data_IF_823983183284
#
_entry.id   IF_823983183284
#
_cell.length_a   1.000
_cell.length_b   1.000
_cell.length_c   1.000
_cell.angle_alpha   90.00
_cell.angle_beta   90.00
_cell.angle_gamma   90.00
#
_symmetry.space_group_name_H-M   'P 1'
#
loop_
_entity.id
_entity.type
_entity.pdbx_description
1 polymer ?
#
# COMPACT_ATOMS: atom_id res chain seq x y z
N UNK A 1 -14.63 65.76 36.40
CA UNK A 1 -13.95 65.03 35.59
C UNK A 1 -12.88 63.98 35.65
N UNK A 2 -12.94 62.60 35.43
CA UNK A 2 -11.80 61.73 35.10
C UNK A 2 -13.25 60.51 35.02
N UNK A 3 -13.12 60.11 33.69
CA UNK A 3 -13.50 58.93 33.20
C UNK A 3 -12.62 57.70 32.82
N UNK A 4 -13.08 56.82 34.04
CA UNK A 4 -12.90 55.15 33.57
C UNK A 4 -12.85 54.72 32.58
N UNK A 5 -12.03 54.22 31.62
CA UNK A 5 -12.53 52.97 30.77
C UNK A 5 -11.15 52.51 30.60
N UNK A 6 -11.25 50.98 31.12
CA UNK A 6 -10.84 49.89 31.14
C UNK A 6 -11.26 49.59 29.05
N UNK A 7 -9.98 49.41 28.81
CA UNK A 7 -10.59 48.63 27.25
C UNK A 7 -9.32 47.62 27.28
N UNK A 8 -10.07 46.03 28.11
CA UNK A 8 -9.39 44.96 27.29
C UNK A 8 -9.22 44.98 26.28
N UNK A 9 -7.78 44.55 25.67
CA UNK A 9 -7.78 44.25 24.69
C UNK A 9 -7.52 42.81 24.35
N UNK A 10 -8.70 42.16 23.81
CA UNK A 10 -8.64 40.68 23.99
C UNK A 10 -8.35 40.12 22.87
N UNK A 11 -7.18 39.23 23.28
CA UNK A 11 -5.89 38.63 22.72
C UNK A 11 -7.06 37.32 21.72
N UNK A 12 -7.04 37.53 20.68
CA UNK A 12 -7.16 36.60 19.41
C UNK A 12 -5.96 36.44 18.80
N UNK A 13 -5.47 35.40 19.61
CA UNK A 13 -4.48 34.52 18.65
C UNK A 13 -5.16 33.11 18.28
N UNK A 14 -5.68 33.26 17.42
CA UNK A 14 -5.94 32.75 16.15
C UNK A 14 -5.19 32.01 15.83
N UNK A 15 -5.00 30.80 16.45
CA UNK A 15 -4.04 29.18 16.57
C UNK A 15 -4.70 28.62 15.48
N UNK A 16 -4.38 28.73 13.89
CA UNK A 16 -4.63 28.15 13.02
C UNK A 16 -3.81 26.37 13.98
N UNK A 17 -4.72 25.97 13.58
CA UNK A 17 -4.65 24.40 13.80
C UNK A 17 -3.48 23.82 12.90
N UNK A 18 -2.17 23.96 13.11
CA UNK A 18 -1.10 23.20 12.51
C UNK A 18 -1.51 22.12 12.62
N UNK A 19 -1.82 21.38 11.54
CA UNK A 19 -2.29 20.03 10.79
C UNK A 19 -0.87 19.58 11.54
N UNK A 20 -0.34 18.70 12.60
CA UNK A 20 0.74 18.00 12.91
C UNK A 20 1.53 17.39 11.73
N UNK A 21 2.30 17.68 11.10
CA UNK A 21 2.22 16.92 9.92
C UNK A 21 2.78 15.26 10.60
N UNK A 22 2.08 14.53 10.35
CA UNK A 22 2.39 12.86 10.72
C UNK A 22 3.55 12.50 10.43
N UNK A 23 4.58 11.75 11.82
CA UNK A 23 5.77 11.50 11.49
C UNK A 23 5.60 10.44 10.15
N UNK A 24 7.04 9.74 9.89
CA UNK A 24 6.96 8.77 9.28
C UNK A 24 6.78 7.30 9.77
N UNK A 25 6.27 7.00 11.04
CA UNK A 25 6.21 6.30 12.03
C UNK A 25 4.16 5.98 11.98
N UNK A 26 3.38 7.07 12.19
CA UNK A 26 2.17 7.60 12.03
C UNK A 26 1.79 6.82 10.19
N UNK A 27 2.12 7.74 9.21
CA UNK A 27 1.63 7.36 8.31
C UNK A 27 1.88 5.78 7.67
N UNK A 28 2.92 5.29 8.01
CA UNK A 28 3.13 3.98 7.79
C UNK A 28 2.20 2.58 8.81
N UNK A 29 1.81 3.47 10.00
CA UNK A 29 0.80 2.91 11.02
C UNK A 29 -0.02 2.72 10.41
N UNK A 30 -0.82 3.92 9.99
CA UNK A 30 -2.31 3.92 9.31
C UNK A 30 -2.14 3.42 8.27
N UNK A 31 -0.95 3.39 6.77
CA UNK A 31 -1.85 2.05 5.89
C UNK A 31 -1.84 1.22 6.59
N UNK A 32 -0.84 0.27 7.34
CA UNK A 32 -0.88 -0.94 7.96
C UNK A 32 -2.56 -1.19 8.66
N UNK A 33 -2.51 -0.10 9.54
CA UNK A 33 -3.99 -0.22 9.82
C UNK A 33 -5.22 -0.53 8.94
N UNK A 34 -5.04 0.17 8.12
CA UNK A 34 -6.31 0.82 7.14
C UNK A 34 -5.96 -0.96 5.75
N UNK A 35 -4.82 -1.03 5.45
CA UNK A 35 -5.05 -2.29 5.07
C UNK A 35 -5.07 -3.61 5.44
N UNK A 36 -5.04 -3.48 6.50
CA UNK A 36 -5.37 -4.88 7.19
C UNK A 36 -6.81 -4.96 7.53
N UNK A 37 -7.62 -3.70 7.64
CA UNK A 37 -8.81 -3.38 7.35
C UNK A 37 -9.63 -3.95 6.37
N UNK A 38 -8.91 -3.22 4.95
CA UNK A 38 -9.61 -3.02 3.66
C UNK A 38 -9.31 -4.65 2.59
N UNK A 39 -7.91 -4.67 3.30
CA UNK A 39 -7.05 -5.95 2.18
C UNK A 39 -6.56 -7.32 2.91
N UNK A 40 -7.28 -7.59 3.80
CA UNK A 40 -7.05 -9.01 4.57
C UNK A 40 -7.32 -10.54 3.94
N UNK A 41 -8.59 -10.09 3.19
CA UNK A 41 -9.11 -11.20 2.27
C UNK A 41 -8.57 -10.65 0.87
N UNK A 42 -8.05 -9.87 0.22
CA UNK A 42 -7.38 -9.69 -1.10
C UNK A 42 -5.85 -10.76 -1.14
N UNK A 43 -5.87 -11.51 -2.24
CA UNK A 43 -4.86 -11.98 -2.39
C UNK A 43 -4.20 -11.69 -3.33
N UNK A 44 -3.24 -11.94 -3.65
CA UNK A 44 -1.88 -11.23 -4.76
C UNK A 44 -0.60 -11.88 -4.50
N UNK A 45 -0.40 -12.85 -5.81
CA UNK A 45 0.80 -13.82 -6.33
C UNK A 45 2.05 -12.70 -6.28
N UNK A 46 2.11 -12.87 -4.81
CA UNK A 46 4.05 -11.88 -4.37
C UNK A 46 4.53 -13.48 -3.69
N UNK A 47 5.43 -13.66 -4.56
CA UNK A 47 6.10 -14.31 -3.87
C UNK A 47 6.23 -15.80 -4.26
N UNK A 48 4.97 -15.67 -2.96
CA UNK A 48 4.72 -16.95 -2.58
C UNK A 48 2.62 -16.65 -3.27
N UNK A 49 2.88 -18.37 -3.38
CA UNK A 49 1.32 -18.19 -4.03
C UNK A 49 0.51 -17.89 -2.73
N UNK A 50 -0.50 -16.78 -3.06
CA UNK A 50 -1.40 -17.08 -1.83
C UNK A 50 -1.22 -15.84 -0.99
N UNK A 51 0.07 -15.09 -1.49
CA UNK A 51 0.20 -13.76 -0.44
C UNK A 51 -0.89 -12.89 -0.22
N UNK A 52 -1.52 -12.57 1.18
CA UNK A 52 -2.49 -11.23 1.45
C UNK A 52 -1.71 -9.80 0.96
N UNK A 53 -2.48 -9.30 0.24
CA UNK A 53 -1.92 -7.90 0.42
C UNK A 53 -1.01 -7.03 1.16
N UNK A 54 -2.35 -7.41 2.29
CA UNK A 54 -1.95 -6.12 3.78
C UNK A 54 -0.48 -6.82 4.33
N UNK A 55 -0.31 -8.48 4.52
CA UNK A 55 1.16 -8.67 4.28
C UNK A 55 2.12 -8.93 4.08
N UNK A 56 1.93 -8.54 2.48
CA UNK A 56 2.89 -7.83 1.26
C UNK A 56 3.12 -6.51 1.09
N UNK A 57 2.26 -5.95 1.79
CA UNK A 57 2.54 -3.97 2.53
C UNK A 57 2.91 -3.99 3.06
N UNK A 58 2.84 -4.76 4.57
CA UNK A 58 3.93 -5.01 5.61
C UNK A 58 5.59 -5.21 5.04
N UNK A 59 5.61 -6.14 4.34
CA UNK A 59 7.32 -7.21 4.40
C UNK A 59 7.49 -5.94 3.09
N UNK A 60 6.82 -4.95 2.32
CA UNK A 60 7.66 -4.76 1.02
C UNK A 60 8.24 -3.17 1.38
N UNK A 61 7.22 -2.61 2.62
CA UNK A 61 7.82 -1.33 3.32
C UNK A 61 8.37 -1.05 4.19
N UNK A 62 9.05 -1.85 4.41
CA UNK A 62 9.96 -2.33 5.97
C UNK A 62 10.93 -0.85 5.86
N UNK A 63 11.94 -0.85 4.68
CA UNK A 63 12.67 -0.34 4.95
C UNK A 63 13.59 0.90 4.19
N UNK A 64 13.03 0.87 2.93
CA UNK A 64 13.75 2.28 2.05
C UNK A 64 12.50 3.21 1.56
N UNK A 65 11.62 3.71 2.81
CA UNK A 65 10.34 4.22 2.34
C UNK A 65 10.74 5.83 2.02
N UNK A 66 10.45 5.54 0.84
CA UNK A 66 9.89 7.43 0.47
C UNK A 66 8.66 7.76 0.43
N UNK A 67 8.37 8.99 1.26
CA UNK A 67 7.22 9.31 1.90
C UNK A 67 6.96 10.59 1.15
N UNK A 68 6.01 10.79 -0.07
CA UNK A 68 6.08 12.44 -1.06
C UNK A 68 4.54 12.87 -0.27
N UNK A 69 4.58 13.76 -0.19
CA UNK A 69 3.40 15.04 -0.05
C UNK A 69 3.13 15.36 -0.89
N UNK A 70 1.73 15.35 -1.74
CA UNK A 70 0.78 16.43 -2.55
C UNK A 70 -0.14 16.58 -2.07
N UNK A 71 -1.10 17.50 -2.53
CA UNK A 71 -1.60 18.41 -2.27
C UNK A 71 -2.90 17.32 -1.88
N UNK A 72 -3.20 16.60 -2.02
CA UNK A 72 -4.46 15.77 -1.93
C UNK A 72 -4.44 14.37 -1.26
N UNK A 73 -3.19 14.16 -1.45
CA UNK A 73 -2.40 12.65 -1.16
C UNK A 73 -1.11 12.42 -0.56
N UNK A 74 -0.63 11.38 0.34
CA UNK A 74 0.43 10.71 0.71
C UNK A 74 0.90 9.70 0.11
N UNK A 75 2.19 9.68 0.09
CA UNK A 75 2.48 8.36 -1.55
C UNK A 75 3.29 8.29 -0.16
N UNK A 76 3.14 6.95 -0.56
CA UNK A 76 4.24 6.12 0.57
C UNK A 76 4.93 4.88 -0.54
N UNK A 77 6.26 4.62 -0.92
CA UNK A 77 6.72 3.44 -1.42
C UNK A 77 7.93 2.81 -0.47
N UNK A 78 8.26 1.62 -0.95
CA UNK A 78 9.34 0.65 -0.15
C UNK A 78 9.66 -0.55 -1.29
N UNK A 79 10.66 -0.96 -0.59
CA UNK A 79 10.95 -2.87 -1.66
C UNK A 79 11.51 -3.45 -0.09
N UNK A 80 11.12 -4.72 -0.16
CA UNK A 80 11.70 -5.52 0.64
C UNK A 80 13.08 -5.27 0.95
N UNK A 81 13.60 -5.62 2.67
CA UNK A 81 14.79 -5.36 2.79
C UNK A 81 16.19 -6.45 2.22
N UNK A 82 15.83 -7.41 1.58
CA UNK A 82 16.67 -8.19 1.05
C UNK A 82 16.65 -8.79 -0.16
N UNK A 83 15.13 -8.23 -1.06
CA UNK A 83 15.32 -7.94 -2.70
C UNK A 83 14.69 -6.28 -2.88
N UNK A 84 15.00 -5.86 -3.84
CA UNK A 84 14.90 -4.74 -4.45
C UNK A 84 13.73 -5.14 -5.45
N UNK A 85 14.08 -6.30 -6.11
CA UNK A 85 13.06 -6.99 -7.28
C UNK A 85 11.74 -6.29 -6.67
N UNK A 86 11.12 -6.48 -5.67
CA UNK A 86 9.51 -7.08 -4.96
C UNK A 86 9.51 -5.20 -4.87
N UNK A 87 8.25 -4.54 -4.51
CA UNK A 87 8.01 -3.55 -4.26
C UNK A 87 6.45 -2.87 -4.05
N UNK A 88 6.61 -2.21 -2.97
CA UNK A 88 5.19 -1.48 -2.93
C UNK A 88 5.20 -0.32 -2.70
N UNK A 89 3.89 0.11 -2.91
CA UNK A 89 3.51 1.84 -2.54
C UNK A 89 2.23 1.52 -2.46
N UNK A 90 2.05 2.70 -1.56
CA UNK A 90 0.40 3.11 -0.88
C UNK A 90 0.03 4.27 -1.08
N UNK A 91 -0.99 4.85 -1.05
CA UNK A 91 -1.29 6.33 -1.21
C UNK A 91 -2.79 6.07 -0.28
N UNK A 92 -2.40 7.12 0.42
CA UNK A 92 -3.58 7.62 1.47
C UNK A 92 -4.39 9.35 1.03
N UNK A 93 -5.42 9.58 1.17
CA UNK A 93 -5.65 10.57 1.25
C UNK A 93 -5.30 11.51 2.13
N UNK A 94 -4.58 12.84 2.24
CA UNK A 94 -4.62 13.28 2.97
C UNK A 94 -5.81 14.20 4.20
N UNK A 95 -7.13 14.66 3.56
CA UNK A 95 -7.84 14.89 4.07
C UNK A 95 -8.53 14.08 5.49
N UNK A 96 -9.02 12.96 4.64
CA UNK A 96 -9.34 11.72 5.41
C UNK A 96 -8.98 10.38 6.12
N UNK A 97 -7.16 10.98 5.58
CA UNK A 97 -6.04 9.72 6.66
C UNK A 97 -6.76 8.16 6.37
N UNK A 98 -6.88 7.91 4.79
CA UNK A 98 -7.68 6.57 4.64
C UNK A 98 -7.12 6.27 3.28
N UNK A 99 -6.73 4.91 3.31
CA UNK A 99 -6.55 4.08 2.16
C UNK A 99 -6.86 4.66 1.26
N UNK A 100 -6.07 4.65 -0.37
CA UNK A 100 -7.13 5.08 -1.27
C UNK A 100 -6.88 4.04 -2.26
N UNK A 101 -5.54 3.75 -2.53
CA UNK A 101 -5.13 2.95 -3.42
C UNK A 101 -3.56 2.08 -2.96
N UNK A 102 -3.30 1.25 -3.33
CA UNK A 102 -1.89 0.73 -3.29
C UNK A 102 -1.67 -0.39 -4.41
N UNK A 103 -0.19 -0.33 -4.67
CA UNK A 103 0.53 -1.61 -5.41
C UNK A 103 1.54 -2.58 -5.41
N UNK A 104 1.65 -3.23 -5.88
CA UNK A 104 2.55 -4.32 -5.67
C UNK A 104 2.79 -4.06 -6.99
N UNK A 105 4.47 -4.53 -7.21
CA UNK A 105 4.92 -4.74 -7.82
C UNK A 105 5.91 -6.16 -7.58
N UNK A 106 4.97 -7.55 -8.76
CA UNK A 106 5.75 -8.20 -7.86
C UNK A 106 5.97 -9.41 -9.18
N UNK A 107 6.76 -10.72 -9.47
CA UNK A 107 6.60 -11.56 -9.96
C UNK A 107 5.58 -12.83 -10.11
N UNK A 108 4.75 -13.12 -10.94
CA UNK A 108 4.39 -14.17 -11.61
C UNK A 108 4.95 -15.76 -10.80
N UNK A 109 4.79 -16.23 -9.37
CA UNK A 109 5.27 -17.35 -8.70
C UNK A 109 4.50 -18.53 -8.99
N UNK A 110 4.89 -19.67 -9.41
CA UNK A 110 3.62 -20.94 -8.97
C UNK A 110 4.67 -22.12 -8.19
N UNK A 111 4.08 -22.57 -7.80
CA UNK A 111 4.77 -24.10 -6.77
C UNK A 111 5.39 -24.66 -8.23
N UNK A 112 6.30 -25.68 -7.82
CA UNK A 112 6.53 -26.64 -8.90
C UNK A 112 5.86 -27.40 -8.35
N UNK A 113 5.19 -28.24 -9.89
CA UNK A 113 4.27 -29.19 -9.52
C UNK A 113 5.46 -30.76 -9.71
N UNK A 114 5.47 -30.84 -7.92
CA UNK A 114 6.31 -32.21 -7.80
C UNK A 114 5.79 -33.22 -8.13
N UNK A 115 6.90 -34.32 -8.39
CA UNK A 115 6.70 -35.74 -8.75
C UNK A 115 6.59 -35.98 -7.42
N UNK A 116 5.33 -37.56 -7.12
CA UNK A 116 5.01 -38.45 -6.25
C UNK A 116 5.96 -38.49 -4.97
N UNK A 117 7.48 -39.28 -5.82
CA UNK A 117 8.47 -38.92 -5.07
C UNK A 117 8.88 -37.82 -4.19
N UNK A 118 8.68 -36.72 -4.96
CA UNK A 118 9.34 -35.98 -4.55
C UNK A 118 8.14 -35.07 -2.92
N UNK A 119 7.04 -35.26 -3.25
CA UNK A 119 6.08 -34.95 -2.37
C UNK A 119 6.19 -36.26 -1.30
N UNK A 120 6.66 -37.46 -1.45
CA UNK A 120 6.51 -38.15 -0.28
C UNK A 120 7.62 -37.72 0.30
N UNK A 121 9.22 -37.33 -0.84
CA UNK A 121 10.59 -36.91 0.53
C UNK A 121 9.65 -35.97 1.18
N UNK A 122 9.31 -34.99 1.21
CA UNK A 122 8.95 -33.31 1.72
C UNK A 122 8.31 -33.66 2.81
N UNK A 123 7.24 -34.89 2.69
CA UNK A 123 6.52 -35.16 3.70
C UNK A 123 6.69 -35.99 4.72
N UNK A 124 8.02 -36.87 4.49
CA UNK A 124 8.63 -37.78 5.34
C UNK A 124 9.49 -37.58 5.91
N UNK A 125 10.68 -36.98 5.00
CA UNK A 125 12.27 -36.99 5.37
C UNK A 125 12.18 -35.27 5.73
N UNK A 126 11.52 -34.00 4.96
CA UNK A 126 11.64 -33.15 5.82
C UNK A 126 10.65 -32.41 5.65
N UNK A 127 9.61 -32.80 6.96
CA UNK A 127 8.42 -32.00 7.27
C UNK A 127 8.38 -30.66 7.88
N UNK A 128 7.15 -29.70 6.94
CA UNK A 128 7.01 -28.40 6.76
C UNK A 128 7.81 -28.03 5.72
N UNK A 129 8.75 -28.06 4.80
CA UNK A 129 9.87 -27.92 3.91
C UNK A 129 9.05 -27.79 2.01
N UNK A 130 8.50 -26.67 2.17
CA UNK A 130 7.73 -26.24 1.28
C UNK A 130 8.55 -26.43 -0.52
N UNK A 131 7.62 -27.10 -0.95
CA UNK A 131 8.19 -27.01 -2.76
C UNK A 131 9.26 -25.76 -3.33
N UNK A 132 9.98 -25.70 -4.36
CA UNK A 132 10.43 -24.75 -5.13
C UNK A 132 9.63 -23.99 -6.02
N UNK A 133 9.83 -22.68 -5.92
CA UNK A 133 8.79 -21.77 -6.72
C UNK A 133 9.40 -20.99 -7.80
N UNK A 134 8.68 -21.16 -8.35
CA UNK A 134 8.81 -20.96 -10.15
C UNK A 134 8.16 -19.51 -10.38
N UNK A 135 9.37 -18.44 -10.00
CA UNK A 135 8.63 -17.47 -10.70
C UNK A 135 9.26 -16.77 -12.51
N UNK A 136 8.25 -16.23 -13.02
CA UNK A 136 8.03 -15.50 -14.26
C UNK A 136 9.77 -14.02 -13.83
N UNK A 137 9.86 -14.14 -15.19
CA UNK A 137 11.34 -12.87 -15.01
C UNK A 137 10.45 -11.65 -15.03
N UNK A 138 9.48 -11.58 -16.08
CA UNK A 138 8.80 -10.26 -16.03
C UNK A 138 7.45 -9.86 -14.88
N UNK A 139 7.89 -8.54 -14.38
CA UNK A 139 7.20 -7.84 -13.21
C UNK A 139 5.77 -7.39 -14.02
N UNK A 140 5.17 -7.60 -13.41
CA UNK A 140 3.77 -7.06 -13.11
C UNK A 140 3.27 -6.33 -11.69
N UNK A 141 2.65 -5.31 -12.50
CA UNK A 141 2.14 -4.44 -11.49
C UNK A 141 0.64 -4.76 -11.18
N UNK A 142 0.55 -4.88 -10.04
CA UNK A 142 -1.05 -5.05 -9.08
C UNK A 142 -1.63 -3.93 -9.11
N UNK A 143 -2.19 -3.21 -8.93
CA UNK A 143 -3.15 -1.92 -8.68
C UNK A 143 -4.28 -2.45 -7.70
N UNK A 144 -4.29 -2.16 -6.74
CA UNK A 144 -5.63 -2.24 -6.02
C UNK A 144 -6.39 -0.74 -5.59
N UNK A 145 -7.51 -0.36 -6.17
CA UNK A 145 -8.33 0.52 -5.76
C UNK A 145 -9.36 0.52 -4.81
N UNK A 146 -8.94 1.28 -3.62
CA UNK A 146 -10.14 1.43 -2.21
C UNK A 146 -11.26 2.08 -2.84
N UNK A 147 -12.52 1.56 -3.02
CA UNK A 147 -13.65 2.21 -3.30
C UNK A 147 -14.46 2.41 -1.99
N UNK A 148 -14.97 3.70 -1.79
CA UNK A 148 -15.64 3.56 -0.22
C UNK A 148 -17.16 3.92 -0.68
N UNK A 149 -17.88 3.70 -2.21
CA UNK A 149 -19.37 2.97 -2.45
C UNK A 149 -19.18 2.29 -3.15
N UNK A 150 -20.24 1.60 -3.69
CA UNK A 150 -20.22 0.25 -4.60
C UNK A 150 -20.74 1.29 -5.54
N UNK A 151 -22.03 2.09 -5.64
CA UNK A 151 -22.99 2.74 -6.34
C UNK A 151 -22.30 4.15 -7.24
N UNK A 152 -20.88 4.48 -6.85
CA UNK A 152 -20.30 5.43 -7.65
C UNK A 152 -19.30 5.00 -8.88
N UNK A 153 -20.10 5.48 -9.99
CA UNK A 153 -19.05 5.51 -11.25
C UNK A 153 -17.62 5.22 -11.07
N UNK A 154 -16.92 4.96 -11.91
CA UNK A 154 -15.31 5.61 -11.78
C UNK A 154 -14.87 6.53 -11.30
N UNK A 155 -14.53 7.22 -10.50
CA UNK A 155 -14.32 8.70 -10.74
C UNK A 155 -12.90 8.99 -11.19
N UNK A 156 -13.02 10.70 -11.81
CA UNK A 156 -11.90 11.05 -12.30
C UNK A 156 -10.49 10.93 -11.29
N UNK A 157 -10.76 11.05 -9.85
CA UNK A 157 -9.75 10.76 -9.10
C UNK A 157 -9.03 8.83 -9.28
N UNK A 158 -9.77 8.09 -9.72
CA UNK A 158 -9.38 6.74 -9.23
C UNK A 158 -8.45 6.47 -10.54
N UNK A 159 -8.61 7.19 -12.22
CA UNK A 159 -8.11 7.25 -12.76
C UNK A 159 -6.58 7.91 -12.23
N UNK A 160 -6.74 9.40 -12.19
CA UNK A 160 -5.60 9.84 -11.76
C UNK A 160 -4.70 8.98 -10.46
N UNK A 161 -5.28 8.02 -9.67
CA UNK A 161 -4.45 7.35 -8.40
C UNK A 161 -4.23 6.38 -9.55
N UNK A 162 -4.52 5.45 -10.02
CA UNK A 162 -4.11 4.28 -11.46
C UNK A 162 -2.58 5.13 -12.15
N UNK A 163 -2.99 6.48 -13.00
CA UNK A 163 -1.99 6.61 -13.77
C UNK A 163 -1.07 7.02 -12.82
N UNK A 164 -0.95 7.63 -11.76
CA UNK A 164 -0.09 7.86 -11.02
C UNK A 164 1.30 6.62 -10.32
N UNK A 165 0.19 5.37 -9.79
CA UNK A 165 0.73 4.15 -9.50
C UNK A 165 1.59 3.57 -10.81
N UNK A 166 0.67 3.92 -12.09
CA UNK A 166 1.40 3.29 -13.61
C UNK A 166 3.04 4.41 -13.24
N UNK A 167 3.02 5.39 -13.36
CA UNK A 167 4.44 5.95 -13.24
C UNK A 167 5.26 5.87 -12.54
N UNK A 168 4.68 5.69 -10.95
CA UNK A 168 5.67 5.16 -10.94
C UNK A 168 5.92 2.99 -10.57
N UNK A 169 5.45 2.34 -11.22
CA UNK A 169 5.69 0.95 -11.60
C UNK A 169 7.16 1.18 -13.01
N UNK A 170 6.37 2.09 -13.70
CA UNK A 170 6.99 1.90 -14.86
C UNK A 170 9.12 3.06 -14.51
N UNK A 171 9.19 3.37 -13.61
CA UNK A 171 10.43 3.59 -13.11
C UNK A 171 11.18 2.42 -12.71
N UNK A 172 9.97 0.93 -12.71
CA UNK A 172 10.95 -0.47 -12.58
C UNK A 172 10.59 -1.51 -13.14
N UNK A 173 10.00 -0.92 -14.44
CA UNK A 173 10.07 -1.76 -15.65
C UNK A 173 9.29 -2.77 -15.78
N UNK A 174 7.75 -2.86 -15.33
CA UNK A 174 7.01 -3.66 -15.29
C UNK A 174 6.60 -3.95 -16.69
N UNK A 175 6.52 -5.06 -17.05
CA UNK A 175 5.97 -5.36 -18.14
C UNK A 175 4.47 -5.75 -18.50
N UNK A 176 3.12 -6.19 -17.26
CA UNK A 176 2.12 -6.28 -17.23
C UNK A 176 1.46 -6.12 -16.44
N UNK A 177 0.02 -5.32 -16.28
CA UNK A 177 -0.51 -4.81 -15.32
C UNK A 177 -2.23 -5.69 -14.76
N UNK A 178 -2.40 -5.10 -13.78
CA UNK A 178 -3.51 -6.16 -13.14
C UNK A 178 -4.31 -4.76 -12.63
N UNK A 179 -5.49 -4.39 -12.47
CA UNK A 179 -5.89 -3.13 -11.86
C UNK A 179 -7.44 -4.31 -11.04
N UNK A 180 -7.20 -4.03 -9.73
CA UNK A 180 -8.62 -4.45 -8.88
C UNK A 180 -9.42 -3.34 -7.79
N UNK A 181 -10.20 -3.40 -8.20
CA UNK A 181 -10.96 -2.64 -7.29
C UNK A 181 -11.10 -3.54 -6.08
N UNK A 182 -11.28 -2.61 -4.49
CA UNK A 182 -11.52 -2.84 -3.34
C UNK A 182 -12.42 -2.13 -2.81
N UNK A 183 -13.86 -3.20 -2.47
CA UNK A 183 -15.06 -1.92 -1.89
C UNK A 183 -14.64 -2.27 -0.29
N UNK A 184 -15.21 -0.68 0.74
CA UNK A 184 -15.36 -0.90 1.33
C UNK A 184 -16.52 -1.39 1.82
N UNK A 185 -17.06 -2.59 3.20
CA UNK A 185 -18.35 -2.64 3.64
C UNK A 185 -18.74 -2.45 4.60
#
# INVERSE_FOLDING_TARGET
MRIVRLIAATLWLTCSPAFAKPAHEDVRGLVMKQADQLLANVHANVYAPDMRVNIALEELTIANQAIQKEDNYTFLSGCRPQSCGEKAAAVLNNATQELAATALLSYNCKDDILAPEEITYLTTRQPGKRPALHCAHDPILMVYIVRRSIEAPALYEERALVDRLQQWGKKFGYQGELIRIVNRY
#
